data_IF_082330486083
#
_entry.id   IF_082330486083
#
_cell.length_a   1.000
_cell.length_b   1.000
_cell.length_c   1.000
_cell.angle_alpha   90.00
_cell.angle_beta   90.00
_cell.angle_gamma   90.00
#
_symmetry.space_group_name_H-M   'P 1'
#
loop_
_entity.id
_entity.type
_entity.pdbx_description
1 polymer ?
#
# COMPACT_ATOMS: atom_id res chain seq x y z
N UNK A 1 11.10 5.53 -2.20
CA UNK A 1 10.34 4.80 -2.96
C UNK A 1 10.04 5.54 -4.19
N UNK A 2 9.39 5.06 -5.27
CA UNK A 2 9.06 5.34 -6.58
C UNK A 2 7.73 5.06 -6.56
N UNK A 3 6.93 6.20 -7.47
CA UNK A 3 5.44 5.77 -7.87
C UNK A 3 5.26 5.12 -8.66
N UNK A 4 4.06 4.46 -8.32
CA UNK A 4 4.07 3.35 -9.20
C UNK A 4 2.83 3.41 -10.03
N UNK A 5 2.59 3.53 -11.23
CA UNK A 5 0.99 3.69 -12.03
C UNK A 5 0.17 2.36 -11.47
N UNK A 6 -0.50 2.36 -11.11
CA UNK A 6 -2.08 1.70 -10.64
C UNK A 6 -2.97 1.24 -11.65
N UNK A 7 -2.48 2.04 -13.30
CA UNK A 7 -3.56 1.61 -14.44
C UNK A 7 -2.84 -0.36 -14.39
N UNK A 8 -1.43 -0.44 -14.41
CA UNK A 8 -1.25 -1.53 -14.92
C UNK A 8 -0.57 -2.83 -14.11
N UNK A 9 -1.06 -2.53 -12.64
CA UNK A 9 -0.70 -3.53 -12.05
C UNK A 9 -1.99 -4.56 -11.70
N UNK A 10 -1.04 -5.64 -11.32
CA UNK A 10 -1.79 -7.13 -10.92
C UNK A 10 -2.66 -6.67 -10.13
N UNK A 11 -3.76 -8.32 -9.73
CA UNK A 11 -4.40 -8.18 -8.90
C UNK A 11 -3.69 -8.60 -7.70
N UNK A 12 -2.79 -9.15 -7.84
CA UNK A 12 -2.83 -9.88 -6.58
C UNK A 12 -0.88 -10.02 -6.59
N UNK A 13 -0.19 -9.60 -5.47
CA UNK A 13 1.45 -9.46 -5.30
C UNK A 13 1.79 -10.34 -4.07
N UNK A 14 2.50 -11.44 -4.79
CA UNK A 14 3.33 -12.21 -3.16
C UNK A 14 4.16 -11.34 -2.57
N UNK A 15 4.64 -11.77 -1.43
CA UNK A 15 5.03 -10.89 -0.53
C UNK A 15 6.54 -10.66 -1.59
N UNK A 16 7.35 -11.90 -1.87
CA UNK A 16 8.77 -11.76 -2.88
C UNK A 16 8.38 -10.52 -3.65
N UNK A 17 7.54 -10.67 -4.47
CA UNK A 17 7.06 -9.39 -5.66
C UNK A 17 7.22 -8.31 -5.15
N UNK A 18 6.12 -7.97 -3.83
CA UNK A 18 5.85 -7.08 -3.17
C UNK A 18 7.12 -6.23 -3.01
N UNK A 19 7.81 -6.87 -1.77
CA UNK A 19 9.62 -6.60 -1.75
C UNK A 19 10.15 -5.95 -2.75
N UNK A 20 10.23 -6.88 -3.99
CA UNK A 20 10.94 -6.17 -5.70
C UNK A 20 9.85 -4.48 -6.12
N UNK A 21 8.91 -4.66 -5.81
CA UNK A 21 8.13 -3.50 -6.60
C UNK A 21 7.86 -2.33 -5.78
N UNK A 22 8.57 -2.31 -4.33
CA UNK A 22 8.50 -1.26 -3.38
C UNK A 22 9.87 -1.22 -3.23
N UNK A 23 10.99 -1.73 -3.52
CA UNK A 23 12.43 -1.68 -3.67
C UNK A 23 12.79 -1.40 -1.99
N UNK A 24 12.04 -2.86 -1.27
CA UNK A 24 12.45 -3.09 0.41
C UNK A 24 12.64 -4.33 0.49
N UNK A 25 13.23 -4.20 1.87
CA UNK A 25 13.41 -5.88 2.68
C UNK A 25 11.53 -6.29 3.10
N UNK A 26 11.99 -7.26 3.38
CA UNK A 26 10.61 -8.33 3.88
C UNK A 26 10.16 -7.42 5.10
N UNK A 27 11.70 -7.18 6.31
CA UNK A 27 11.37 -6.81 7.36
C UNK A 27 10.42 -4.80 7.26
N UNK A 28 11.54 -4.42 6.27
CA UNK A 28 10.12 -3.23 5.96
C UNK A 28 9.22 -3.11 5.64
N UNK A 29 8.56 -4.15 4.85
CA UNK A 29 7.69 -4.01 3.87
C UNK A 29 6.27 -4.85 5.47
N UNK A 30 7.05 -5.13 5.91
CA UNK A 30 6.51 -6.02 7.42
C UNK A 30 6.27 -5.19 8.31
N UNK A 31 7.11 -4.09 8.82
CA UNK A 31 6.76 -2.89 9.60
C UNK A 31 6.06 -1.88 9.20
N UNK A 32 5.80 -1.87 7.79
CA UNK A 32 4.55 -0.88 7.07
C UNK A 32 3.34 -1.33 7.05
N UNK A 33 3.15 -2.72 6.64
CA UNK A 33 2.35 -3.74 6.51
C UNK A 33 1.29 -3.41 8.07
N UNK A 34 2.44 -3.33 9.29
CA UNK A 34 1.79 -3.62 11.07
C UNK A 34 1.59 -2.50 10.69
N UNK A 35 2.41 -0.92 10.64
CA UNK A 35 2.14 0.32 10.56
C UNK A 35 0.66 0.66 10.29
N UNK A 36 -0.02 0.52 9.46
CA UNK A 36 -0.83 0.77 8.40
C UNK A 36 -2.24 -0.22 8.58
N UNK A 37 -2.02 -1.58 9.49
CA UNK A 37 -3.09 -2.19 10.11
C UNK A 37 -3.30 -2.89 8.62
N UNK A 38 -2.48 -3.63 7.14
CA UNK A 38 -2.78 -3.73 6.38
C UNK A 38 -1.60 -5.12 5.86
N UNK A 39 -2.29 -6.33 6.30
CA UNK A 39 -2.06 -7.71 6.58
C UNK A 39 -2.31 -8.22 4.80
N UNK A 40 -1.39 -9.19 4.88
CA UNK A 40 -1.48 -10.28 3.83
C UNK A 40 -2.26 -11.34 3.77
N UNK A 41 -2.97 -11.65 2.48
CA UNK A 41 -3.78 -12.77 2.37
C UNK A 41 -3.36 -13.87 2.08
N UNK A 42 -3.79 -15.09 2.10
CA UNK A 42 -3.44 -16.73 0.97
C UNK A 42 -4.23 -16.54 0.34
N UNK A 43 -3.65 -17.06 -0.85
CA UNK A 43 -4.50 -17.12 -2.27
C UNK A 43 -4.96 -18.82 -2.25
N UNK A 44 -6.17 -19.12 -3.52
CA UNK A 44 -6.10 -20.48 -3.49
C UNK A 44 -4.85 -21.76 -3.61
N UNK A 45 -4.15 -20.92 -3.58
CA UNK A 45 -2.66 -22.45 -4.30
C UNK A 45 -1.94 -22.21 -2.80
N UNK A 46 -2.01 -21.47 -1.56
CA UNK A 46 -1.32 -21.58 -0.50
C UNK A 46 -0.37 -20.45 -0.39
N UNK A 47 -0.33 -19.17 -1.47
CA UNK A 47 0.64 -18.21 -1.70
C UNK A 47 0.39 -17.09 -1.10
N UNK A 48 1.10 -16.64 0.21
CA UNK A 48 1.05 -15.05 0.76
C UNK A 48 1.26 -14.18 -0.13
N UNK A 49 -0.06 -12.88 0.44
CA UNK A 49 0.89 -12.04 -0.53
C UNK A 49 -0.54 -10.79 -0.09
N UNK A 50 -0.76 -9.61 -1.46
CA UNK A 50 -1.23 -8.76 -0.91
C UNK A 50 -2.50 -8.54 -2.67
N UNK A 51 -3.29 -8.03 -2.22
CA UNK A 51 -4.42 -7.51 -2.98
C UNK A 51 -4.46 -6.19 -3.45
N UNK A 52 -4.48 -5.90 -4.72
CA UNK A 52 -4.04 -4.93 -5.69
C UNK A 52 -4.89 -3.35 -5.02
N UNK A 53 -5.73 -3.65 -3.69
CA UNK A 53 -6.21 -2.70 -3.51
C UNK A 53 -5.59 -2.46 -1.85
N UNK A 54 -4.98 -3.17 -1.48
CA UNK A 54 -3.89 -3.41 -0.35
C UNK A 54 -2.59 -2.68 -0.62
N UNK A 55 -2.16 -3.21 -1.70
CA UNK A 55 -0.63 -2.79 -2.52
C UNK A 55 -1.06 -1.50 -2.44
N UNK A 56 -2.20 -0.52 -2.75
CA UNK A 56 -2.37 0.80 -3.49
C UNK A 56 -2.33 1.46 -2.74
N UNK A 57 -3.20 1.09 -1.33
CA UNK A 57 -3.52 1.43 0.40
C UNK A 57 -1.90 1.88 0.65
N UNK A 58 -0.92 0.90 1.00
CA UNK A 58 -0.06 0.48 1.38
C UNK A 58 1.05 1.39 0.69
N UNK A 59 1.70 1.39 -0.80
CA UNK A 59 1.87 2.27 -1.41
C UNK A 59 1.85 3.84 -1.29
N UNK A 60 0.54 4.15 -1.55
CA UNK A 60 -0.20 5.74 -0.90
C UNK A 60 0.47 6.32 0.21
N UNK A 61 0.20 5.38 1.90
CA UNK A 61 0.65 5.44 2.88
C UNK A 61 2.33 5.90 2.82
N UNK A 62 2.71 4.69 2.19
CA UNK A 62 4.69 4.76 2.04
C UNK A 62 5.39 6.27 1.97
N UNK A 63 4.58 6.37 0.61
CA UNK A 63 4.78 7.28 -0.26
C UNK A 63 4.95 8.52 0.18
N UNK A 64 3.56 8.75 0.98
CA UNK A 64 3.27 10.07 1.51
C UNK A 64 4.24 10.18 2.31
N UNK A 65 4.82 9.12 3.39
CA UNK A 65 4.98 9.38 5.00
C UNK A 65 6.40 9.84 4.41
N UNK A 66 7.24 8.64 3.22
CA UNK A 66 8.63 9.11 2.77
C UNK A 66 9.32 10.71 2.54
N UNK A 67 7.80 11.11 1.75
CA UNK A 67 8.12 12.87 1.24
C UNK A 67 7.53 14.07 2.33
N UNK A 68 7.80 13.58 3.70
CA UNK A 68 7.17 14.36 4.89
C UNK A 68 5.53 14.72 4.25
N UNK A 69 4.82 14.06 3.89
CA UNK A 69 3.08 14.52 3.45
C UNK A 69 2.89 14.00 5.01
N UNK A 70 2.53 15.28 6.04
CA UNK A 70 1.95 15.09 7.30
C UNK A 70 0.41 15.52 6.76
N UNK A 71 -0.67 14.09 7.15
CA UNK A 71 -1.86 15.03 6.70
C UNK A 71 -2.22 15.85 7.61
N UNK A 72 -2.55 17.29 6.53
CA UNK A 72 -3.82 18.34 7.09
C UNK A 72 -4.08 17.63 8.45
N UNK A 73 -4.49 18.19 9.48
CA UNK A 73 -5.18 18.05 10.84
C UNK A 73 -6.46 18.42 10.45
N UNK A 74 -7.37 17.76 10.18
CA UNK A 74 -8.85 17.63 9.72
C UNK A 74 -9.33 19.18 9.85
N UNK A 75 -9.59 20.25 8.90
CA UNK A 75 -10.46 21.19 8.83
C UNK A 75 -11.12 20.30 8.08
N UNK A 76 -12.12 19.64 8.20
CA UNK A 76 -13.65 19.60 7.65
C UNK A 76 -13.82 19.75 6.04
N UNK A 77 -13.65 18.56 5.18
CA UNK A 77 -13.93 18.92 3.91
C UNK A 77 -14.34 16.96 3.69
N UNK A 78 -16.06 16.97 4.56
CA UNK A 78 -16.69 16.25 3.94
C UNK A 78 -16.73 16.99 2.46
N UNK A 79 -16.55 15.80 1.78
CA UNK A 79 -17.43 15.60 0.32
C UNK A 79 -18.44 15.61 0.10
N UNK A 80 -19.16 16.78 0.17
CA UNK A 80 -20.72 16.94 -0.66
C UNK A 80 -20.79 15.78 -1.95
N UNK A 81 -21.40 14.77 -1.82
CA UNK A 81 -21.44 13.92 -2.94
C UNK A 81 -22.40 14.79 -4.03
N UNK A 82 -22.50 16.22 -3.89
CA UNK A 82 -23.50 16.87 -5.13
C UNK A 82 -22.74 18.58 -5.18
N UNK A 83 -21.46 18.40 -5.03
CA UNK A 83 -20.59 19.67 -4.92
C UNK A 83 -20.06 19.76 -6.19
#
# INVERSE_FOLDING_TARGET
MKYIPYRDMKEFYTIPELCRLFEMDKAELRQYADKYAIGPVEDQFGNWGFLKADVRKLHNAIYKEQRGYQPKSNSSFQQDPWA
#
